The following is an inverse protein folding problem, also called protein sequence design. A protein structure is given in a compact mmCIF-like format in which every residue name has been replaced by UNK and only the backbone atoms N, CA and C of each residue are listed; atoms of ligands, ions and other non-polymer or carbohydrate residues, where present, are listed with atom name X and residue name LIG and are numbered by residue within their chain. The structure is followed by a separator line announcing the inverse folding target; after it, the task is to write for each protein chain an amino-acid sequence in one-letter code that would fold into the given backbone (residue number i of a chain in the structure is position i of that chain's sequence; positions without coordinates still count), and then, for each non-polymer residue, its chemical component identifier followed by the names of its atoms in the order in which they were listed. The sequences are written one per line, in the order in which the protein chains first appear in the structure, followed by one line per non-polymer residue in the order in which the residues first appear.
data_IF_507635987426
#
_entry.id   IF_507635987426
#
_cell.length_a   1.000
_cell.length_b   1.000
_cell.length_c   1.000
_cell.angle_alpha   90.00
_cell.angle_beta   90.00
_cell.angle_gamma   90.00
#
_symmetry.space_group_name_H-M   'P 1'
#
loop_
_entity.id
_entity.type
_entity.pdbx_description
1 polymer ?
#
# COMPACT_ATOMS: atom_id res chain seq x y z
N UNK A 1 2.52 7.04 -21.91
CA UNK A 1 1.57 6.63 -21.18
C UNK A 1 0.99 7.76 -20.75
N UNK A 2 -0.09 7.32 -20.09
CA UNK A 2 -0.77 8.24 -19.21
C UNK A 2 0.06 8.11 -17.93
N UNK A 3 -0.06 8.79 -17.29
CA UNK A 3 0.23 9.04 -16.22
C UNK A 3 -0.99 8.86 -14.84
N UNK A 4 -0.91 8.36 -13.90
CA UNK A 4 -2.46 8.05 -12.64
C UNK A 4 -2.26 9.27 -12.36
N UNK A 5 -3.69 9.52 -11.65
CA UNK A 5 -4.16 10.96 -10.95
C UNK A 5 -2.91 11.32 -9.54
N UNK A 6 -2.80 12.66 -9.82
CA UNK A 6 -1.66 13.28 -8.65
C UNK A 6 -2.75 13.78 -7.61
N UNK A 7 -4.13 14.19 -8.03
CA UNK A 7 -4.80 15.61 -7.38
C UNK A 7 -5.61 14.85 -6.01
N UNK A 8 -5.23 14.99 -5.09
CA UNK A 8 -6.33 14.76 -3.68
C UNK A 8 -7.56 14.42 -4.43
N UNK A 9 -8.38 13.15 -3.59
CA UNK A 9 -9.59 12.83 -3.43
C UNK A 9 -10.43 13.44 -2.54
N UNK A 10 -11.44 14.16 -2.44
CA UNK A 10 -12.48 14.30 -1.25
C UNK A 10 -12.40 12.95 -0.89
N UNK A 11 -12.05 12.52 0.90
CA UNK A 11 -12.88 11.26 1.09
C UNK A 11 -13.16 11.58 2.69
N UNK A 12 -14.55 11.49 3.06
CA UNK A 12 -15.10 11.53 4.68
C UNK A 12 -14.92 10.55 5.24
N UNK A 13 -14.84 9.23 4.62
CA UNK A 13 -15.03 7.80 5.02
C UNK A 13 -14.40 6.82 4.32
N UNK A 14 -14.09 5.63 4.68
CA UNK A 14 -13.40 4.36 4.45
C UNK A 14 -13.94 3.25 3.99
N UNK A 15 -15.23 3.50 4.14
CA UNK A 15 -16.18 1.86 3.77
C UNK A 15 -16.13 1.46 2.71
N UNK A 16 -15.67 2.54 1.60
CA UNK A 16 -16.04 2.58 -0.42
C UNK A 16 -14.42 1.01 -0.15
N UNK A 17 -13.60 1.33 0.92
CA UNK A 17 -12.07 0.39 1.07
C UNK A 17 -12.44 -1.08 2.08
N UNK A 18 -13.94 -1.04 2.48
CA UNK A 18 -13.67 -2.97 2.71
C UNK A 18 -13.75 -4.08 2.11
N UNK A 19 -13.73 -3.61 0.71
CA UNK A 19 -13.10 -4.69 -0.16
C UNK A 19 -11.74 -5.44 -0.01
N UNK A 20 -10.65 -4.10 1.03
CA UNK A 20 -9.65 -4.72 0.69
C UNK A 20 -9.12 -5.34 2.05
N UNK A 21 -10.30 -5.32 3.26
CA UNK A 21 -10.06 -6.33 4.39
C UNK A 21 -9.98 -7.44 4.44
N UNK A 22 -9.13 -8.52 5.43
CA UNK A 22 -8.62 -9.71 5.04
C UNK A 22 -7.45 -10.07 4.71
N UNK A 23 -6.97 -11.83 4.45
CA UNK A 23 -5.32 -11.97 4.48
C UNK A 23 -5.54 -12.20 3.28
N UNK A 24 -4.38 -11.98 2.44
CA UNK A 24 -3.79 -11.51 1.27
C UNK A 24 -2.46 -12.94 1.02
N UNK A 25 -2.62 -13.49 0.36
CA UNK A 25 -0.87 -14.29 0.03
C UNK A 25 -0.83 -14.74 -1.71
N UNK A 26 0.73 -14.16 -1.57
CA UNK A 26 1.20 -14.47 -2.74
C UNK A 26 2.32 -15.17 -2.66
N UNK A 27 2.20 -16.41 -3.47
CA UNK A 27 3.19 -17.70 -3.28
C UNK A 27 3.97 -18.20 -4.55
N UNK A 28 4.97 -17.44 -4.95
CA UNK A 28 5.37 -18.11 -6.25
C UNK A 28 7.28 -18.76 -5.46
N UNK A 29 7.75 -19.34 -6.87
CA UNK A 29 8.99 -19.67 -6.38
C UNK A 29 10.06 -18.87 -5.93
N UNK A 30 10.01 -17.45 -6.37
CA UNK A 30 10.88 -16.09 -5.98
C UNK A 30 10.11 -15.86 -4.73
N UNK A 31 9.29 -15.56 -4.09
CA UNK A 31 9.02 -15.14 -3.10
C UNK A 31 7.62 -15.43 -2.44
N UNK A 32 7.56 -15.20 -1.39
CA UNK A 32 6.17 -15.47 -0.46
C UNK A 32 5.76 -13.83 0.53
N UNK A 33 4.41 -13.09 -0.28
CA UNK A 33 4.45 -12.41 0.65
C UNK A 33 3.38 -12.23 1.53
N UNK A 34 2.73 -11.76 2.11
CA UNK A 34 1.58 -11.64 3.14
C UNK A 34 1.18 -10.24 3.12
N UNK A 35 -0.13 -10.08 2.94
CA UNK A 35 -0.70 -8.66 3.57
C UNK A 35 -2.13 -8.59 4.15
N UNK A 36 -1.94 -8.09 5.40
CA UNK A 36 -3.17 -8.28 5.86
C UNK A 36 -3.64 -6.70 6.40
N UNK A 37 -5.22 -6.69 6.24
CA UNK A 37 -5.96 -5.25 6.30
C UNK A 37 -6.91 -5.69 7.29
N UNK A 38 -7.40 -4.86 8.13
CA UNK A 38 -8.50 -4.96 9.17
C UNK A 38 -9.58 -4.65 8.42
N UNK A 39 -10.81 -4.48 9.00
CA UNK A 39 -11.99 -3.41 8.66
C UNK A 39 -11.71 -1.74 8.99
N UNK A 40 -12.96 -1.48 8.43
CA UNK A 40 -12.75 0.10 8.53
C UNK A 40 -13.09 -0.17 10.14
N UNK A 41 -12.53 1.11 11.09
CA UNK A 41 -13.08 1.64 12.29
C UNK A 41 -12.19 2.82 12.88
N UNK A 42 -12.78 3.63 12.98
CA UNK A 42 -12.38 5.30 13.73
C UNK A 42 -11.56 5.84 12.56
N UNK A 43 -12.42 5.56 11.47
CA UNK A 43 -12.04 6.23 10.13
C UNK A 43 -10.17 5.94 9.64
N UNK A 44 -9.93 4.60 9.69
CA UNK A 44 -8.53 3.66 9.51
C UNK A 44 -9.37 2.54 8.97
N UNK A 45 -8.14 2.02 8.56
CA UNK A 45 -7.62 0.55 8.10
C UNK A 45 -6.19 0.40 8.15
N UNK A 46 -6.01 -0.37 9.01
CA UNK A 46 -4.96 -1.09 9.19
C UNK A 46 -3.95 -2.19 8.62
N UNK A 47 -2.79 -2.02 7.92
CA UNK A 47 -2.35 -3.12 7.39
C UNK A 47 -0.94 -3.40 7.85
N UNK A 48 -0.78 -5.02 7.49
CA UNK A 48 0.57 -5.58 8.07
C UNK A 48 1.02 -6.30 6.92
N UNK A 49 2.06 -6.16 6.29
CA UNK A 49 2.94 -6.41 5.19
C UNK A 49 4.04 -7.61 5.44
N UNK A 50 4.32 -8.46 5.24
CA UNK A 50 5.60 -9.29 5.24
C UNK A 50 6.57 -10.36 4.05
N UNK A 51 7.40 -9.70 4.12
CA UNK A 51 8.22 -10.16 2.82
C UNK A 51 9.17 -11.08 3.20
N UNK A 52 9.02 -12.70 2.53
CA UNK A 52 9.67 -14.48 2.90
C UNK A 52 10.59 -14.09 1.71
N UNK A 53 11.86 -14.45 1.89
CA UNK A 53 12.86 -14.90 0.42
C UNK A 53 13.59 -16.02 1.50
N UNK A 54 13.43 -17.28 0.81
CA UNK A 54 14.48 -18.07 0.68
C UNK A 54 14.21 -18.69 2.51
N UNK A 55 12.55 -18.84 2.56
CA UNK A 55 12.22 -19.36 4.02
C UNK A 55 12.67 -18.00 5.66
N UNK A 56 13.36 -17.12 5.03
CA UNK A 56 13.69 -15.98 6.10
C UNK A 56 12.81 -14.44 5.94
N UNK A 57 12.57 -14.21 6.46
CA UNK A 57 11.54 -12.93 6.58
C UNK A 57 12.93 -11.87 6.41
N UNK A 58 12.46 -11.23 5.46
CA UNK A 58 13.32 -9.87 4.37
C UNK A 58 12.80 -8.58 5.25
N UNK A 59 11.62 -8.22 5.21
CA UNK A 59 11.12 -7.40 6.00
C UNK A 59 9.61 -7.43 6.00
N UNK A 60 9.26 -6.00 7.05
CA UNK A 60 7.62 -6.36 7.66
C UNK A 60 7.50 -4.44 7.04
N UNK A 61 6.11 -4.42 7.15
CA UNK A 61 5.56 -3.10 6.68
C UNK A 61 4.56 -3.03 7.92
N UNK A 62 4.26 -1.74 8.35
CA UNK A 62 3.24 -1.37 8.98
C UNK A 62 2.52 -0.11 8.40
N UNK A 63 1.00 -0.65 8.08
CA UNK A 63 0.30 0.52 7.19
C UNK A 63 -0.67 1.13 7.80
N UNK A 64 -1.04 2.70 7.71
CA UNK A 64 -2.46 2.74 7.94
C UNK A 64 -3.39 3.70 6.94
N UNK A 65 -4.14 3.47 6.47
CA UNK A 65 -4.80 4.08 5.44
C UNK A 65 -6.17 4.78 6.56
N UNK A 66 -5.81 5.93 6.15
CA UNK A 66 -6.69 7.55 7.58
C UNK A 66 -7.42 8.67 6.86
N UNK A 67 -8.59 8.75 7.14
CA UNK A 67 -9.16 10.02 6.52
C UNK A 67 -8.78 11.12 7.39
N UNK A 68 -8.08 11.98 6.03
CA UNK A 68 -7.39 13.66 6.85
C UNK A 68 -8.74 14.64 6.32
N UNK A 69 -7.88 15.55 6.26
CA UNK A 69 -8.53 17.08 5.97
C UNK A 69 -8.69 17.32 4.39
N UNK A 70 -7.41 16.57 4.30
CA UNK A 70 -6.75 16.45 2.32
C UNK A 70 -7.32 15.38 1.91
N UNK A 71 -8.28 14.50 2.28
CA UNK A 71 -8.88 13.63 1.79
C UNK A 71 -8.63 12.27 2.65
N UNK A 72 -7.83 11.43 2.20
CA UNK A 72 -7.58 10.03 2.89
C UNK A 72 -5.68 10.26 2.81
N UNK A 73 -5.05 9.31 3.60
CA UNK A 73 -3.59 8.86 3.46
C UNK A 73 -3.61 7.36 3.81
N UNK A 74 -2.14 6.95 3.18
CA UNK A 74 -1.50 5.94 3.56
C UNK A 74 -0.55 6.72 3.81
N UNK A 75 -0.25 5.50 5.09
CA UNK A 75 1.33 5.76 5.98
C UNK A 75 1.74 4.89 6.07
N UNK A 76 2.92 4.32 5.31
CA UNK A 76 3.77 3.39 5.77
C UNK A 76 5.31 3.51 6.14
N UNK A 77 5.03 1.90 7.26
CA UNK A 77 6.82 1.87 7.92
C UNK A 77 7.25 1.11 7.76
N UNK A 78 8.40 0.71 7.35
CA UNK A 78 8.93 -0.44 6.95
C UNK A 78 9.85 -1.05 8.28
N UNK A 79 10.39 -2.46 8.42
CA UNK A 79 10.97 -2.83 9.41
C UNK A 79 11.80 -3.33 9.07
N UNK A 80 12.81 -3.49 9.57
CA UNK A 80 14.11 -5.02 9.30
C UNK A 80 13.43 -6.25 10.62
N UNK A 81 13.56 -7.33 10.13
CA UNK A 81 12.99 -8.61 10.99
C UNK A 81 13.65 -8.19 12.64
N UNK A 82 14.49 -7.11 12.60
CA UNK A 82 14.70 -7.17 14.14
C UNK A 82 13.88 -6.06 15.08
N UNK A 83 12.71 -5.50 13.98
CA UNK A 83 12.21 -4.77 14.71
C UNK A 83 12.22 -3.35 14.28
N UNK A 84 13.51 -3.26 14.21
CA UNK A 84 14.11 -2.05 13.75
C UNK A 84 13.92 -0.99 12.48
N UNK A 85 12.67 0.39 12.73
CA UNK A 85 12.41 0.92 11.31
C UNK A 85 13.71 1.53 10.71
N UNK A 86 12.97 0.84 9.18
CA UNK A 86 14.12 1.78 8.45
C UNK A 86 13.94 3.28 8.11
N UNK A 87 12.84 3.98 8.26
CA UNK A 87 12.63 4.93 8.64
C UNK A 87 13.29 5.96 10.05
N UNK A 88 13.38 6.88 9.86
CA UNK A 88 13.84 7.63 11.28
C UNK A 88 12.20 7.62 12.11
N UNK A 89 12.61 7.98 13.28
CA UNK A 89 11.69 7.69 14.45
C UNK A 89 10.31 8.52 14.44
N UNK A 90 10.43 9.61 13.49
CA UNK A 90 9.24 10.58 13.17
C UNK A 90 8.75 10.56 11.80
N UNK A 91 9.41 9.73 10.94
CA UNK A 91 9.38 9.83 9.84
C UNK A 91 8.60 8.03 9.08
N UNK A 92 7.78 7.89 7.78
CA UNK A 92 7.41 7.61 7.29
C UNK A 92 7.09 8.26 5.80
N UNK A 93 6.86 6.65 4.84
CA UNK A 93 5.87 7.23 3.54
C UNK A 93 4.90 7.42 3.68
N UNK A 94 4.22 8.53 3.01
CA UNK A 94 3.10 8.76 2.79
C UNK A 94 2.73 8.97 1.10
N UNK A 95 0.97 8.35 1.01
CA UNK A 95 1.19 8.67 -0.01
C UNK A 95 -0.54 9.03 0.12
N UNK A 96 -1.73 9.79 -1.19
CA UNK A 96 -2.40 10.66 -1.24
C UNK A 96 -3.69 9.88 -1.68
N UNK A 97 -4.99 9.37 -1.46
CA UNK A 97 -5.89 8.93 -2.08
C UNK A 97 -6.30 9.87 -3.23
N UNK A 98 -6.01 9.02 -4.60
CA UNK A 98 -6.47 10.53 -6.12
C UNK A 98 -7.14 9.39 -6.57
N UNK A 99 -7.94 8.32 -6.01
CA UNK A 99 -9.08 7.09 -6.76
C UNK A 99 -9.37 6.44 -6.59
N UNK A 100 -10.58 6.23 -5.96
CA UNK A 100 -11.17 5.33 -5.27
C UNK A 100 -12.74 4.45 -6.25
N UNK A 101 -12.62 3.27 -6.15
CA UNK A 101 -14.14 2.81 -7.11
C UNK A 101 -13.94 1.54 -5.88
N UNK A 102 -15.22 0.57 -6.22
CA UNK A 102 -15.78 -0.25 -5.52
C UNK A 102 -14.60 -1.81 -5.99
N UNK A 103 -13.63 -1.41 -6.74
CA UNK A 103 -12.62 -2.45 -6.42
C UNK A 103 -11.86 -1.94 -6.97
N UNK A 104 -10.87 -0.69 -7.34
CA UNK A 104 -10.02 -0.14 -7.48
C UNK A 104 -9.29 1.18 -6.37
N UNK A 105 -8.17 1.08 -5.98
CA UNK A 105 -7.87 2.50 -5.13
C UNK A 105 -6.33 2.78 -5.63
N UNK A 106 -5.91 4.13 -5.55
CA UNK A 106 -4.71 4.87 -6.68
C UNK A 106 -4.32 5.41 -5.30
N UNK A 107 -2.96 5.66 -4.77
CA UNK A 107 -2.64 6.65 -3.92
C UNK A 107 -1.00 7.19 -4.46
N UNK A 108 -0.92 8.58 -4.71
CA UNK A 108 0.13 9.23 -5.43
C UNK A 108 1.18 9.30 -4.15
N UNK A 109 1.88 9.23 -4.50
CA UNK A 109 3.11 9.26 -3.46
C UNK A 109 3.66 10.68 -3.29
N UNK A 110 3.70 11.05 -1.91
CA UNK A 110 4.05 12.27 -1.36
C UNK A 110 5.69 12.68 -1.43
N UNK A 111 5.97 13.35 -2.47
CA UNK A 111 7.52 13.40 -2.46
C UNK A 111 8.02 14.12 -1.05
N UNK A 112 9.26 13.24 -0.93
CA UNK A 112 10.08 13.22 0.35
C UNK A 112 11.69 14.74 -0.37
N UNK A 113 11.05 15.77 0.42
CA UNK A 113 12.24 17.10 -0.51
C UNK A 113 14.09 15.99 0.34
N UNK A 114 13.65 15.36 1.44
CA UNK A 114 15.04 15.37 2.23
C UNK A 114 15.12 13.46 1.16
N UNK A 115 15.06 13.08 0.28
CA UNK A 115 15.17 11.84 0.01
C UNK A 115 16.27 12.23 -1.10
N UNK A 116 17.35 11.32 -0.84
CA UNK A 116 18.42 11.43 -1.97
C UNK A 116 17.97 11.00 -2.87
N UNK A 117 17.04 9.88 -3.05
CA UNK A 117 16.68 9.33 -4.89
C UNK A 117 15.33 10.21 -4.96
N UNK A 118 15.41 9.87 -6.89
CA UNK A 118 14.07 10.33 -7.15
C UNK A 118 13.05 9.46 -6.27
N UNK A 119 11.92 10.41 -5.95
CA UNK A 119 10.97 9.88 -5.43
C UNK A 119 9.61 10.27 -6.38
N UNK A 120 8.24 9.72 -5.73
CA UNK A 120 7.06 10.12 -6.37
C UNK A 120 6.75 8.85 -6.76
N UNK A 121 5.61 8.71 -7.93
CA UNK A 121 4.99 7.68 -8.48
C UNK A 121 3.70 7.25 -7.57
N UNK A 122 3.33 5.87 -8.07
CA UNK A 122 1.95 5.69 -7.34
C UNK A 122 1.99 4.07 -6.61
N UNK A 123 0.72 3.74 -5.75
CA UNK A 123 0.80 2.20 -5.34
C UNK A 123 -1.14 2.33 -5.63
N UNK A 124 -0.92 1.04 -5.98
CA UNK A 124 -2.32 0.83 -6.50
C UNK A 124 -2.53 -0.54 -6.25
N UNK A 125 -3.89 -0.83 -5.44
CA UNK A 125 -5.00 -1.53 -5.41
C UNK A 125 -6.19 -1.98 -5.69
N UNK A 126 -6.46 -3.31 -6.85
CA UNK A 126 -7.20 -3.77 -7.66
C UNK A 126 -7.60 -4.96 -7.33
N UNK A 127 -9.03 -5.38 -6.89
CA UNK A 127 -9.32 -6.41 -6.80
C UNK A 127 -10.37 -7.07 -8.27
N UNK A 128 -9.79 -7.79 -8.54
CA UNK A 128 -9.79 -8.18 -9.95
C UNK A 128 -11.19 -9.45 -10.19
N UNK A 129 -11.51 -9.65 -8.92
CA UNK A 129 -12.21 -10.50 -8.62
C UNK A 129 -12.37 -10.85 -7.29
N UNK A 130 -13.47 -11.39 -6.71
CA UNK A 130 -13.13 -11.79 -5.25
C UNK A 130 -12.55 -12.28 -4.16
N UNK A 131 -11.62 -13.10 -4.97
CA UNK A 131 -10.87 -13.47 -4.66
C UNK A 131 -9.50 -13.45 -4.97
N UNK A 132 -9.22 -12.51 -5.48
CA UNK A 132 -8.09 -11.95 -6.35
C UNK A 132 -7.58 -10.40 -6.11
N UNK A 133 -6.33 -10.02 -5.66
CA UNK A 133 -6.23 -8.29 -5.24
C UNK A 133 -4.51 -8.36 -6.45
N UNK A 134 -4.62 -7.37 -7.05
CA UNK A 134 -3.15 -7.13 -7.69
C UNK A 134 -2.93 -5.77 -7.00
N UNK A 135 -1.30 -6.13 -6.39
CA UNK A 135 -0.89 -4.42 -6.11
C UNK A 135 0.31 -4.12 -7.48
N UNK A 136 0.74 -2.73 -7.33
CA UNK A 136 1.69 -2.12 -8.39
C UNK A 136 2.07 -1.36 -7.45
N UNK A 137 3.60 -0.84 -7.17
CA UNK A 137 4.29 0.34 -6.98
C UNK A 137 4.83 0.58 -8.49
N UNK A 138 4.48 1.91 -8.30
CA UNK A 138 4.48 2.75 -10.05
C UNK A 138 5.11 3.64 -10.14
N UNK A 139 6.91 3.50 -10.34
CA UNK A 139 7.66 5.11 -10.38
C UNK A 139 7.07 5.80 -10.64
N UNK A 140 7.69 7.53 -11.14
CA UNK A 140 7.45 8.43 -11.42
C UNK A 140 7.37 8.64 -12.96
N UNK A 141 8.02 7.85 -13.50
CA UNK A 141 8.43 7.95 -15.17
C UNK A 141 6.87 6.83 -15.70
N UNK A 142 6.28 6.32 -14.97
CA UNK A 142 4.77 5.44 -14.86
C UNK A 142 5.33 3.57 -15.31
N UNK A 143 6.74 3.62 -15.15
CA UNK A 143 7.15 2.09 -15.19
C UNK A 143 6.84 0.96 -14.17
N UNK A 144 6.46 0.07 -14.11
CA UNK A 144 5.75 -0.78 -13.01
C UNK A 144 7.10 -1.67 -12.40
N UNK A 145 7.08 -1.10 -10.85
CA UNK A 145 8.85 -1.26 -10.38
C UNK A 145 8.35 -2.34 -9.50
N UNK A 146 7.31 -3.06 -8.46
CA UNK A 146 6.82 -4.16 -8.34
C UNK A 146 5.04 -4.20 -8.69
N UNK A 147 4.97 -6.07 -8.99
CA UNK A 147 3.75 -6.39 -8.94
C UNK A 147 3.96 -7.40 -8.10
N UNK A 148 2.32 -7.27 -7.30
CA UNK A 148 1.80 -8.28 -6.50
C UNK A 148 0.58 -9.17 -6.94
N UNK A 149 0.71 -10.18 -7.05
CA UNK A 149 -0.68 -10.90 -7.50
C UNK A 149 -1.30 -11.75 -6.28
N UNK A 150 -2.32 -11.16 -5.15
CA UNK A 150 -2.20 -11.85 -4.33
C UNK A 150 -3.76 -13.06 -4.75
N UNK A 151 -3.56 -13.84 -3.74
CA UNK A 151 -5.30 -15.03 -3.49
C UNK A 151 -5.53 -14.02 -2.00
N UNK A 152 -6.71 -14.12 -1.84
CA UNK A 152 -7.70 -14.22 -0.34
C UNK A 152 -7.19 -15.58 0.07
N UNK A 153 -6.47 -15.26 1.59
CA UNK A 153 -6.52 -16.48 2.35
C UNK A 153 -7.40 -17.03 3.11
N UNK A 154 -8.12 -18.10 3.18
CA UNK A 154 -9.53 -18.56 3.47
C UNK A 154 -9.05 -19.51 4.89
#
# INVERSE_FOLDING_TARGET
MSSLPTTPLAADSLEQLDWMSGSWLEDTPQRRCEEIWSTVDAHTLMGMFRWISFDDVSFYEFMVIKVTDAGAELHVKHFHPSLVAWEEKERFQAFILTEITDHRVVFAAVPDPEASEVNGGWLTYELTDGNHLEVCIIEADGNVKLNFHFEREV
#
